data_IF_029813106120
#
_entry.id   IF_029813106120
#
_cell.length_a   1.000
_cell.length_b   1.000
_cell.length_c   1.000
_cell.angle_alpha   90.00
_cell.angle_beta   90.00
_cell.angle_gamma   90.00
#
_symmetry.space_group_name_H-M   'P 1'
#
loop_
_entity.id
_entity.type
_entity.pdbx_description
1 polymer ?
#
# COMPACT_ATOMS: atom_id res chain seq x y z
N UNK A 1 25.01 -10.76 -4.62
CA UNK A 1 25.48 -9.63 -5.10
C UNK A 1 24.26 -8.49 -4.09
N UNK A 2 25.19 -7.83 -3.46
CA UNK A 2 24.02 -6.25 -3.15
C UNK A 2 23.30 -5.56 -4.35
N UNK A 3 21.70 -5.83 -4.55
CA UNK A 3 21.42 -4.95 -5.50
C UNK A 3 21.57 -3.20 -4.93
N UNK A 4 22.13 -2.69 -5.79
CA UNK A 4 21.90 -1.44 -6.26
C UNK A 4 21.14 -0.51 -6.17
N UNK A 5 21.61 0.51 -5.07
CA UNK A 5 20.52 1.46 -4.81
C UNK A 5 20.29 2.99 -6.04
N UNK A 6 19.57 2.80 -6.86
CA UNK A 6 19.49 3.85 -7.61
C UNK A 6 18.67 4.83 -6.80
N UNK A 7 19.50 6.58 -6.55
CA UNK A 7 18.98 7.48 -5.69
C UNK A 7 18.44 8.80 -7.30
N UNK A 8 16.75 8.56 -6.70
CA UNK A 8 16.41 9.99 -7.70
C UNK A 8 15.75 10.89 -7.29
N UNK A 9 15.91 11.75 -7.85
CA UNK A 9 15.45 13.58 -6.85
C UNK A 9 14.84 13.98 -8.26
N UNK A 10 13.09 14.29 -7.70
CA UNK A 10 12.35 14.63 -8.28
C UNK A 10 12.41 16.37 -7.94
N UNK A 11 13.01 16.98 -9.50
CA UNK A 11 13.19 18.51 -8.76
C UNK A 11 12.38 19.64 -8.96
N UNK A 12 12.21 20.68 -8.13
CA UNK A 12 11.36 21.83 -8.03
C UNK A 12 11.97 22.68 -8.02
N UNK A 13 11.77 24.05 -8.07
CA UNK A 13 12.01 24.92 -8.01
C UNK A 13 12.53 25.12 -6.46
N UNK A 14 12.17 24.86 -5.32
CA UNK A 14 11.85 24.97 -3.55
C UNK A 14 13.43 25.40 -3.49
N UNK A 15 14.10 25.90 -2.51
CA UNK A 15 15.03 26.39 -1.95
C UNK A 15 15.83 24.88 -1.18
N UNK A 16 14.34 23.89 -0.43
CA UNK A 16 15.22 22.60 -0.18
C UNK A 16 15.12 21.64 -1.30
N UNK A 17 14.67 21.62 -2.36
CA UNK A 17 15.18 20.95 -3.66
C UNK A 17 16.38 21.05 -3.88
N UNK A 18 17.25 22.80 -4.04
CA UNK A 18 18.24 22.76 -4.77
C UNK A 18 19.36 22.63 -3.44
N UNK A 19 19.15 22.40 -2.20
CA UNK A 19 19.60 21.79 -1.05
C UNK A 19 20.06 20.70 -0.77
N UNK A 20 18.96 19.83 -0.96
CA UNK A 20 18.75 18.86 -1.04
C UNK A 20 19.97 17.91 -2.55
N UNK A 21 20.06 18.76 -3.80
CA UNK A 21 20.72 18.34 -4.52
C UNK A 21 21.71 18.35 -4.48
N UNK A 22 22.46 19.23 -3.85
CA UNK A 22 23.86 19.70 -3.61
C UNK A 22 24.32 18.36 -3.06
N UNK A 23 23.88 18.00 -1.56
CA UNK A 23 24.07 17.07 -0.71
C UNK A 23 24.11 15.55 -1.75
N UNK A 24 23.05 15.71 -2.45
CA UNK A 24 23.48 14.30 -2.81
C UNK A 24 24.24 13.85 -4.12
N UNK A 25 24.41 15.40 -4.55
CA UNK A 25 25.79 15.40 -6.14
C UNK A 25 27.14 15.23 -5.15
N UNK A 26 27.21 16.33 -4.11
CA UNK A 26 28.51 16.15 -3.61
C UNK A 26 28.77 14.98 -2.55
N UNK A 27 28.19 13.94 -2.25
CA UNK A 27 28.24 12.93 -1.80
C UNK A 27 29.13 11.79 -2.81
N UNK A 28 28.58 11.66 -4.23
CA UNK A 28 29.00 10.71 -5.13
C UNK A 28 28.63 9.62 -4.99
N UNK A 29 27.33 9.50 -4.77
CA UNK A 29 26.39 8.32 -5.14
C UNK A 29 26.24 8.30 -6.25
N UNK A 30 26.85 6.65 -6.34
CA UNK A 30 26.78 6.41 -8.03
C UNK A 30 25.98 5.99 -9.43
N UNK A 31 25.03 6.11 -8.39
CA UNK A 31 23.75 6.12 -9.69
C UNK A 31 22.50 7.33 -8.83
N UNK A 32 23.13 8.25 -8.76
CA UNK A 32 22.03 9.51 -8.93
C UNK A 32 21.46 10.29 -10.22
N UNK A 33 20.18 10.22 -10.09
CA UNK A 33 19.51 10.69 -11.31
C UNK A 33 18.55 12.45 -11.13
N UNK A 34 18.41 13.19 -11.51
CA UNK A 34 17.35 13.70 -11.67
C UNK A 34 17.07 13.98 -12.32
N UNK A 35 14.96 14.24 -12.30
CA UNK A 35 14.16 13.86 -13.02
C UNK A 35 12.76 15.04 -12.43
N UNK A 36 12.02 15.48 -13.77
CA UNK A 36 11.18 16.35 -13.51
C UNK A 36 10.05 15.77 -12.60
N UNK A 37 8.76 16.00 -12.04
CA UNK A 37 7.49 15.57 -11.55
C UNK A 37 6.82 14.54 -13.21
N UNK A 38 6.89 15.43 -14.08
CA UNK A 38 6.52 14.85 -15.80
C UNK A 38 6.92 13.38 -16.21
N UNK A 39 8.57 13.24 -15.65
CA UNK A 39 8.95 12.22 -16.23
C UNK A 39 8.83 10.68 -15.30
N UNK A 40 8.11 11.10 -13.98
CA UNK A 40 7.68 9.88 -12.85
C UNK A 40 7.16 8.37 -13.95
N UNK A 41 6.53 9.14 -14.39
CA UNK A 41 5.06 7.88 -15.35
C UNK A 41 6.42 6.86 -16.26
N UNK A 42 7.33 7.73 -16.68
CA UNK A 42 8.30 6.55 -17.51
C UNK A 42 8.98 5.62 -16.90
N UNK A 43 9.51 6.19 -15.28
CA UNK A 43 10.16 5.04 -14.38
C UNK A 43 9.56 3.83 -13.67
N UNK A 44 8.01 3.94 -14.39
CA UNK A 44 7.21 2.76 -13.51
C UNK A 44 7.69 1.48 -14.26
N UNK A 45 8.62 1.19 -14.65
CA UNK A 45 9.08 0.54 -15.84
C UNK A 45 10.33 -0.19 -15.29
N UNK A 46 11.46 0.50 -14.77
CA UNK A 46 12.67 0.42 -14.20
C UNK A 46 12.60 -0.88 -13.54
N UNK A 47 13.95 -1.83 -13.80
CA UNK A 47 14.09 -3.16 -12.98
C UNK A 47 15.21 -1.93 -11.79
N UNK A 48 15.21 -2.28 -11.15
CA UNK A 48 16.01 -2.53 -9.13
C UNK A 48 15.64 -2.01 -8.35
N UNK A 49 16.45 -1.23 -7.17
CA UNK A 49 15.54 -0.91 -6.15
C UNK A 49 15.98 0.76 -6.53
N UNK A 50 15.24 1.35 -6.25
CA UNK A 50 14.83 2.86 -6.30
C UNK A 50 14.54 3.94 -5.31
N UNK A 51 15.38 4.92 -4.49
CA UNK A 51 14.94 5.58 -3.72
C UNK A 51 14.59 7.33 -4.22
N UNK A 52 13.28 7.28 -4.37
CA UNK A 52 12.47 8.93 -4.84
C UNK A 52 12.94 9.70 -3.68
N UNK A 53 13.74 10.86 -3.74
CA UNK A 53 13.78 11.98 -3.03
C UNK A 53 12.56 12.98 -4.07
N UNK A 54 11.17 13.11 -2.75
CA UNK A 54 10.53 13.98 -3.86
C UNK A 54 9.99 15.36 -1.94
N UNK A 55 9.82 16.42 -2.53
CA UNK A 55 9.25 17.50 -1.36
C UNK A 55 7.87 16.94 -1.20
N UNK A 56 7.50 17.55 -0.22
CA UNK A 56 6.37 17.17 0.56
C UNK A 56 4.69 17.81 -0.55
N UNK A 57 4.62 19.10 -0.96
CA UNK A 57 3.88 19.40 -1.65
C UNK A 57 3.89 18.57 -3.05
N UNK A 58 5.20 18.55 -3.80
CA UNK A 58 5.08 17.88 -5.11
C UNK A 58 4.89 16.28 -5.26
N UNK A 59 4.87 15.59 -3.76
CA UNK A 59 4.38 14.15 -3.43
C UNK A 59 2.85 14.44 -3.82
N UNK A 60 2.73 15.11 -2.61
CA UNK A 60 1.05 15.24 -2.85
C UNK A 60 0.01 15.58 -4.09
N UNK A 61 0.58 16.62 -5.21
CA UNK A 61 0.13 16.91 -6.27
C UNK A 61 0.58 15.68 -7.53
N UNK A 62 1.11 14.41 -7.25
CA UNK A 62 1.25 13.70 -8.05
C UNK A 62 1.07 12.38 -7.42
N UNK A 63 0.24 12.14 -5.94
CA UNK A 63 0.01 11.01 -5.18
C UNK A 63 -0.47 9.92 -5.62
N UNK A 64 -1.15 10.21 -7.25
CA UNK A 64 -1.55 8.51 -8.24
C UNK A 64 -0.23 8.15 -8.76
N UNK A 65 0.39 9.22 -9.06
CA UNK A 65 1.80 8.62 -9.93
C UNK A 65 2.51 7.45 -8.88
N UNK A 66 2.98 8.25 -7.84
CA UNK A 66 3.43 7.68 -6.64
C UNK A 66 2.41 6.37 -6.03
N UNK A 67 1.36 5.82 -6.08
CA UNK A 67 0.61 4.82 -6.04
C UNK A 67 1.19 3.65 -7.18
N UNK A 68 0.67 4.13 -8.79
CA UNK A 68 0.95 3.71 -9.33
C UNK A 68 2.50 2.97 -9.80
N UNK A 69 3.64 3.83 -9.55
CA UNK A 69 4.80 3.54 -8.86
C UNK A 69 5.18 2.25 -8.14
N UNK A 70 4.75 3.04 -7.14
CA UNK A 70 4.75 1.38 -6.17
C UNK A 70 4.11 0.19 -6.00
N UNK A 71 2.58 0.34 -6.73
CA UNK A 71 2.13 -0.67 -6.72
C UNK A 71 2.84 -1.86 -8.21
N UNK A 72 3.56 -1.37 -9.03
CA UNK A 72 3.89 -1.88 -9.95
C UNK A 72 5.74 -2.06 -9.79
N UNK A 73 6.36 -1.50 -9.13
CA UNK A 73 7.77 -1.81 -8.52
C UNK A 73 7.78 -2.06 -6.80
N UNK A 74 7.85 -3.63 -6.38
CA UNK A 74 8.06 -3.45 -5.03
C UNK A 74 9.07 -3.07 -4.86
N UNK A 75 10.45 -2.67 -5.36
CA UNK A 75 11.50 -2.10 -4.58
C UNK A 75 11.68 -0.66 -5.03
N UNK A 76 10.68 0.30 -5.44
CA UNK A 76 10.39 1.54 -5.16
C UNK A 76 9.88 2.30 -3.58
N UNK A 77 10.44 3.27 -3.42
CA UNK A 77 10.48 3.55 -2.00
C UNK A 77 10.78 5.24 -2.30
N UNK A 78 9.46 5.80 -1.27
CA UNK A 78 9.84 7.43 -1.74
C UNK A 78 10.74 7.78 -0.11
N UNK A 79 11.46 8.95 -0.21
CA UNK A 79 12.21 9.95 0.52
C UNK A 79 11.12 11.10 0.28
N UNK A 80 10.68 11.38 1.70
CA UNK A 80 9.87 12.94 1.91
C UNK A 80 10.57 14.20 2.53
N UNK A 81 10.76 15.23 2.13
CA UNK A 81 11.78 15.95 2.56
C UNK A 81 10.92 17.46 2.89
N UNK A 82 11.06 18.49 3.32
CA UNK A 82 10.73 19.47 3.11
C UNK A 82 9.11 19.36 3.84
N UNK A 83 8.53 18.23 4.99
CA UNK A 83 7.79 17.77 5.00
C UNK A 83 7.05 18.48 6.70
N UNK A 84 5.85 17.87 6.78
CA UNK A 84 5.22 19.00 7.84
C UNK A 84 5.32 18.05 9.09
N UNK A 85 5.63 18.70 10.68
CA UNK A 85 5.81 17.68 11.63
C UNK A 85 4.24 16.94 11.80
N UNK A 86 3.04 17.65 11.85
CA UNK A 86 1.87 16.84 12.10
C UNK A 86 1.71 16.57 10.34
N UNK A 87 0.62 15.96 9.80
CA UNK A 87 -0.04 14.84 8.39
C UNK A 87 -1.07 14.52 9.32
N UNK A 88 -2.65 14.33 8.07
CA UNK A 88 -3.31 13.55 8.33
C UNK A 88 -2.79 11.95 7.84
N UNK A 89 -3.11 11.13 8.43
CA UNK A 89 -2.80 9.21 8.25
C UNK A 89 -3.28 9.09 6.44
N UNK A 90 -4.82 10.32 6.14
CA UNK A 90 -5.23 9.58 5.03
C UNK A 90 -3.92 10.48 3.88
N UNK A 91 -3.77 11.18 4.06
CA UNK A 91 -2.15 12.04 3.39
C UNK A 91 -1.14 11.33 2.89
N UNK A 92 -0.56 10.90 4.62
CA UNK A 92 0.69 9.94 4.72
C UNK A 92 0.51 8.88 3.96
N UNK A 93 -0.34 8.06 3.90
CA UNK A 93 -1.02 6.93 2.98
C UNK A 93 -0.51 6.89 1.60
N UNK A 94 -0.59 8.11 1.21
CA UNK A 94 -0.79 8.12 -0.23
C UNK A 94 0.23 8.74 -0.96
N UNK A 95 1.82 9.03 0.09
CA UNK A 95 2.95 9.19 -0.51
C UNK A 95 4.01 7.85 -0.47
N UNK A 96 3.43 6.89 -1.11
CA UNK A 96 4.04 5.84 -1.55
C UNK A 96 4.09 4.81 -0.45
N UNK A 97 5.52 3.95 -0.92
CA UNK A 97 5.98 3.32 0.27
C UNK A 97 6.80 3.94 0.67
N UNK A 98 6.83 4.60 1.96
CA UNK A 98 7.69 5.44 2.60
C UNK A 98 8.76 5.08 2.89
N UNK A 99 9.90 5.51 2.97
CA UNK A 99 11.21 4.68 3.51
C UNK A 99 11.51 5.96 4.43
N UNK A 100 11.82 7.24 4.20
CA UNK A 100 11.93 8.22 4.77
C UNK A 100 11.54 9.46 5.12
N UNK A 101 11.49 10.24 5.96
CA UNK A 101 10.59 11.24 5.74
C UNK A 101 11.59 13.12 6.79
N UNK A 102 11.43 13.67 6.12
CA UNK A 102 12.45 14.83 6.66
C UNK A 102 11.79 16.05 6.60
N UNK A 103 11.71 16.31 7.83
CA UNK A 103 10.84 17.76 8.48
C UNK A 103 11.71 18.67 7.61
N UNK A 104 11.04 19.90 7.29
CA UNK A 104 11.33 21.14 7.07
C UNK A 104 12.21 21.30 8.70
N UNK A 105 13.69 22.41 8.05
CA UNK A 105 14.65 22.97 8.82
C UNK A 105 15.40 21.58 9.86
N UNK A 106 15.51 20.32 8.74
CA UNK A 106 15.92 19.08 9.41
C UNK A 106 17.76 20.01 8.81
N UNK A 107 18.87 19.56 9.70
CA UNK A 107 20.31 20.25 9.12
C UNK A 107 21.00 19.03 8.58
N UNK A 108 22.12 19.89 7.45
CA UNK A 108 22.51 18.65 6.51
C UNK A 108 22.96 17.80 6.76
N UNK A 109 23.90 17.46 8.30
CA UNK A 109 24.20 16.43 9.04
C UNK A 109 23.30 15.20 8.90
N UNK A 110 22.36 15.71 9.36
CA UNK A 110 20.67 14.71 10.18
C UNK A 110 20.25 13.91 8.35
N UNK A 111 20.21 14.91 7.71
CA UNK A 111 19.81 14.29 6.37
C UNK A 111 21.28 13.53 5.40
N UNK A 112 22.69 13.81 6.35
CA UNK A 112 23.49 12.99 5.57
C UNK A 112 23.10 11.49 6.24
N UNK A 113 23.54 11.45 7.53
CA UNK A 113 22.99 10.70 8.09
C UNK A 113 21.97 9.40 7.86
N UNK A 114 20.97 10.08 7.84
CA UNK A 114 19.45 9.42 7.07
C UNK A 114 20.01 9.05 5.98
N UNK A 115 20.31 9.34 4.74
CA UNK A 115 20.80 9.25 3.60
C UNK A 115 21.49 7.85 3.52
N UNK A 116 22.69 8.26 4.19
CA UNK A 116 24.13 6.90 4.59
C UNK A 116 23.09 5.83 5.15
N UNK A 117 22.17 5.85 5.98
CA UNK A 117 21.03 5.09 6.34
C UNK A 117 20.10 4.23 5.82
N UNK A 118 19.66 4.73 4.46
CA UNK A 118 18.73 4.14 3.42
C UNK A 118 19.29 3.93 2.86
N UNK A 119 20.75 4.53 2.17
CA UNK A 119 21.47 3.11 1.49
C UNK A 119 22.12 1.91 1.91
N UNK A 120 22.26 1.98 3.45
CA UNK A 120 22.11 0.45 4.00
C UNK A 120 20.90 -0.24 4.10
N UNK A 121 19.62 0.08 3.39
CA UNK A 121 18.39 -0.14 3.24
C UNK A 121 17.75 -0.10 5.04
N UNK A 122 18.23 0.46 5.60
CA UNK A 122 17.20 1.45 7.12
C UNK A 122 16.16 1.93 6.50
N UNK A 123 15.07 2.44 7.55
CA UNK A 123 14.23 3.31 7.12
C UNK A 123 14.81 4.80 7.91
N UNK A 124 14.28 6.30 7.51
CA UNK A 124 14.80 7.00 8.27
C UNK A 124 13.17 7.51 8.20
N UNK A 125 12.50 7.35 9.43
CA UNK A 125 11.32 7.71 9.18
C UNK A 125 11.34 7.89 11.06
N UNK A 126 10.83 9.45 11.11
CA UNK A 126 10.61 9.98 12.89
C UNK A 126 9.54 8.93 13.60
N UNK A 127 9.78 8.85 14.75
CA UNK A 127 9.42 7.66 15.87
C UNK A 127 7.20 8.28 15.39
N UNK A 128 6.84 9.39 15.58
CA UNK A 128 5.26 9.36 15.25
C UNK A 128 4.94 9.11 13.82
N UNK A 129 5.35 9.01 12.59
CA UNK A 129 4.81 9.02 11.59
C UNK A 129 5.23 7.01 11.15
N UNK A 130 6.29 6.70 12.22
CA UNK A 130 6.48 5.11 12.01
C UNK A 130 4.97 4.92 12.60
N UNK A 131 5.08 5.12 14.26
CA UNK A 131 3.69 4.56 14.86
C UNK A 131 2.76 5.23 14.10
N UNK A 132 2.44 6.41 13.24
CA UNK A 132 0.90 6.48 12.64
C UNK A 132 0.78 5.53 11.64
N UNK A 133 2.10 4.85 10.76
CA UNK A 133 1.58 3.53 9.87
C UNK A 133 1.51 2.82 10.40
N UNK A 134 2.10 2.09 11.73
CA UNK A 134 1.91 0.88 12.18
C UNK A 134 0.35 0.85 12.57
N UNK A 135 -0.17 1.86 13.28
CA UNK A 135 -1.12 1.75 13.49
C UNK A 135 -2.53 2.06 12.31
N UNK A 136 -2.49 2.65 11.32
CA UNK A 136 -2.89 2.36 10.16
C UNK A 136 -3.08 1.41 9.91
N UNK A 137 -2.12 0.56 9.24
CA UNK A 137 -1.58 -1.02 8.77
C UNK A 137 -2.48 -1.98 9.40
N UNK A 138 -2.05 -2.09 11.22
CA UNK A 138 -2.76 -2.90 11.99
C UNK A 138 -4.22 -2.63 11.90
N UNK A 139 -4.49 -1.72 11.82
CA UNK A 139 -6.08 -1.12 11.73
C UNK A 139 -7.25 -1.84 10.65
N UNK A 140 -6.03 -2.11 9.44
CA UNK A 140 -6.39 -2.62 7.77
C UNK A 140 -6.21 -4.11 8.05
N UNK A 141 -5.56 -4.77 8.78
CA UNK A 141 -5.25 -6.01 9.34
C UNK A 141 -6.10 -6.39 9.98
N UNK A 142 -6.76 -5.84 11.01
CA UNK A 142 -7.50 -6.12 12.16
C UNK A 142 -9.10 -5.88 11.50
N UNK A 143 -9.36 -5.47 10.50
CA UNK A 143 -10.59 -5.17 9.57
C UNK A 143 -10.48 -6.04 8.55
N UNK A 144 -9.58 -6.70 8.10
CA UNK A 144 -9.18 -8.11 6.43
C UNK A 144 -9.32 -8.70 8.02
N UNK A 145 -9.14 -8.87 9.36
CA UNK A 145 -8.60 -10.62 10.03
C UNK A 145 -9.87 -10.55 10.55
N UNK A 146 -10.48 -9.99 11.50
CA UNK A 146 -11.76 -10.22 11.49
C UNK A 146 -12.91 -11.04 11.02
N UNK A 147 -12.93 -12.19 10.40
CA UNK A 147 -13.77 -12.95 9.95
C UNK A 147 -14.67 -12.59 9.55
N UNK A 148 -14.73 -11.36 8.59
CA UNK A 148 -15.59 -10.14 8.63
C UNK A 148 -17.21 -10.44 9.24
N UNK A 149 -17.24 -9.78 10.07
CA UNK A 149 -18.73 -9.25 11.02
C UNK A 149 -18.95 -9.04 9.31
N UNK A 150 -19.82 -9.55 8.68
CA UNK A 150 -20.54 -9.79 7.84
C UNK A 150 -21.90 -10.66 8.85
N UNK A 151 -22.63 -9.99 8.93
CA UNK A 151 -23.57 -10.46 9.70
C UNK A 151 -24.47 -11.73 8.80
N UNK A 152 -23.66 -12.88 8.68
CA UNK A 152 -24.23 -14.15 8.24
C UNK A 152 -24.30 -14.82 9.69
N UNK A 153 -25.44 -15.28 9.72
CA UNK A 153 -26.53 -16.10 10.16
C UNK A 153 -25.59 -17.61 10.07
N UNK A 154 -25.78 -18.50 11.19
CA UNK A 154 -25.36 -19.85 10.98
C UNK A 154 -26.14 -20.58 9.92
N UNK A 155 -27.09 -20.28 9.21
CA UNK A 155 -27.44 -21.09 8.37
C UNK A 155 -26.80 -20.22 7.08
N UNK A 156 -26.65 -19.15 6.64
CA UNK A 156 -26.02 -18.63 5.61
C UNK A 156 -24.35 -19.61 5.84
N UNK A 157 -23.57 -19.33 6.77
CA UNK A 157 -22.04 -19.97 7.09
C UNK A 157 -22.60 -21.67 6.64
N UNK A 158 -23.69 -22.08 7.18
CA UNK A 158 -23.80 -23.48 6.73
C UNK A 158 -23.87 -23.79 5.07
N UNK A 159 -24.79 -23.31 4.46
CA UNK A 159 -24.75 -22.65 3.07
C UNK A 159 -23.39 -22.19 2.17
N UNK A 160 -22.47 -21.85 2.64
CA UNK A 160 -21.28 -21.11 1.96
C UNK A 160 -20.12 -22.25 2.16
N UNK A 161 -20.26 -23.41 3.08
CA UNK A 161 -19.58 -24.17 3.88
C UNK A 161 -19.73 -25.07 2.54
N UNK A 162 -20.81 -25.54 2.48
CA UNK A 162 -21.39 -26.63 1.39
C UNK A 162 -21.23 -26.18 0.01
N UNK A 163 -21.29 -24.71 -0.01
CA UNK A 163 -21.15 -24.03 -1.60
C UNK A 163 -19.49 -24.00 -1.87
N UNK A 164 -18.61 -23.86 -0.78
CA UNK A 164 -17.68 -24.10 -1.00
C UNK A 164 -16.80 -25.51 -1.01
N UNK A 165 -17.69 -26.67 -1.19
CA UNK A 165 -17.77 -28.01 -1.91
C UNK A 165 -18.16 -28.05 -3.43
N UNK A 166 -18.11 -27.07 -3.47
CA UNK A 166 -18.80 -27.15 -5.49
C UNK A 166 -20.42 -27.89 -6.01
N UNK A 167 -21.00 -28.07 -4.52
CA UNK A 167 -22.53 -28.65 -4.43
C UNK A 167 -23.01 -27.72 -5.09
N UNK A 168 -24.25 -28.51 -6.36
CA UNK A 168 -25.40 -27.87 -6.71
C UNK A 168 -26.19 -27.51 -5.97
N UNK A 169 -27.07 -26.62 -6.52
CA UNK A 169 -28.53 -25.91 -5.20
C UNK A 169 -29.43 -27.17 -5.35
N UNK A 170 -29.59 -28.06 -6.07
CA UNK A 170 -30.48 -29.42 -5.37
C UNK A 170 -29.67 -30.38 -4.31
N UNK A 171 -28.44 -30.45 -4.57
CA UNK A 171 -27.85 -31.15 -3.61
C UNK A 171 -27.61 -30.62 -1.78
N UNK A 172 -27.46 -28.88 -2.34
CA UNK A 172 -27.23 -27.89 -1.17
C UNK A 172 -28.68 -28.12 -0.02
N UNK A 173 -29.83 -28.79 -1.00
CA UNK A 173 -31.28 -28.38 -0.81
C UNK A 173 -31.50 -29.89 0.08
N UNK A 174 -31.02 -30.88 -0.99
CA UNK A 174 -31.16 -31.85 -0.21
C UNK A 174 -30.08 -32.18 1.85
N UNK A 175 -28.91 -31.61 1.61
CA UNK A 175 -27.78 -31.89 2.89
C UNK A 175 -28.50 -30.87 3.72
N UNK A 176 -29.29 -29.86 3.30
CA UNK A 176 -29.92 -29.02 4.35
C UNK A 176 -30.89 -29.09 4.85
N UNK A 177 -31.95 -29.91 4.40
CA UNK A 177 -33.14 -30.61 4.25
C UNK A 177 -33.98 -28.87 4.31
N UNK A 178 -34.02 -28.26 3.00
CA UNK A 178 -35.07 -27.37 2.65
C UNK A 178 -34.70 -27.72 1.13
N UNK A 179 -36.09 -26.69 0.45
CA UNK A 179 -36.28 -26.37 -0.74
C UNK A 179 -34.80 -25.93 -1.27
N UNK A 180 -34.86 -26.39 -2.70
CA UNK A 180 -33.41 -25.78 -3.71
C UNK A 180 -34.27 -23.99 -3.82
N UNK A 181 -35.51 -23.90 -3.77
CA UNK A 181 -36.07 -22.08 -3.39
C UNK A 181 -35.34 -21.67 -2.53
N UNK A 182 -35.58 -22.28 -1.86
CA UNK A 182 -35.02 -21.63 -0.42
C UNK A 182 -33.60 -21.75 0.13
N UNK A 183 -32.74 -22.27 -1.08
CA UNK A 183 -31.37 -22.06 -0.95
C UNK A 183 -31.00 -21.31 -2.33
N UNK A 184 -31.59 -21.22 -3.13
CA UNK A 184 -31.78 -20.12 -4.19
C UNK A 184 -31.96 -18.39 -3.30
N UNK A 185 -33.16 -18.55 -2.49
CA UNK A 185 -32.99 -17.50 -1.43
C UNK A 185 -31.95 -16.81 -0.57
N UNK A 186 -31.08 -17.70 0.17
CA UNK A 186 -30.65 -17.79 0.79
C UNK A 186 -28.91 -17.22 0.06
N UNK A 187 -28.61 -17.79 -0.59
CA UNK A 187 -27.28 -17.98 -1.91
C UNK A 187 -27.93 -16.39 -1.89
N UNK A 188 -29.07 -15.41 -2.69
CA UNK A 188 -29.27 -14.00 -2.83
C UNK A 188 -28.70 -13.49 -1.89
N UNK A 189 -29.29 -14.17 -0.95
CA UNK A 189 -29.11 -13.05 0.53
C UNK A 189 -27.53 -12.97 0.84
N UNK A 190 -26.99 -13.82 0.71
CA UNK A 190 -25.55 -14.20 0.75
C UNK A 190 -24.43 -13.40 0.54
N UNK A 191 -24.89 -13.34 -1.13
CA UNK A 191 -24.30 -12.63 -2.23
C UNK A 191 -24.55 -11.45 -2.06
N UNK A 192 -25.50 -10.83 -1.49
CA UNK A 192 -25.65 -9.42 -1.47
C UNK A 192 -24.64 -8.94 -0.34
N UNK A 193 -25.19 -9.96 0.83
CA UNK A 193 -24.30 -9.40 2.72
C UNK A 193 -22.67 -9.52 2.31
N UNK A 194 -21.62 -10.49 1.16
CA UNK A 194 -20.52 -10.62 0.82
C UNK A 194 -19.93 -9.81 -0.11
N UNK A 195 -20.69 -9.16 -1.04
CA UNK A 195 -20.87 -8.05 -1.92
C UNK A 195 -20.29 -8.80 -3.08
N UNK A 196 -20.82 -10.03 -3.43
CA UNK A 196 -20.24 -10.69 -5.09
C UNK A 196 -21.72 -11.25 -5.53
N UNK A 197 -21.54 -10.80 -7.09
CA UNK A 197 -22.33 -11.47 -8.15
C UNK A 197 -22.39 -12.61 -8.46
N UNK A 198 -21.86 -13.87 -8.50
CA UNK A 198 -21.20 -14.24 -8.89
C UNK A 198 -20.95 -15.69 -8.08
N UNK A 199 -21.86 -16.93 -8.72
CA UNK A 199 -21.21 -17.97 -7.54
C UNK A 199 -19.74 -18.68 -7.59
N UNK A 200 -18.97 -18.17 -8.54
CA UNK A 200 -18.00 -18.84 -8.12
C UNK A 200 -17.07 -17.62 -7.33
N UNK A 201 -17.33 -16.24 -7.46
CA UNK A 201 -17.26 -15.53 -6.47
C UNK A 201 -17.42 -15.82 -4.85
N UNK A 202 -18.19 -15.93 -5.01
CA UNK A 202 -18.84 -16.74 -3.52
C UNK A 202 -18.27 -17.75 -2.94
N UNK A 203 -17.60 -18.59 -4.07
CA UNK A 203 -17.07 -20.03 -3.72
C UNK A 203 -15.44 -19.84 -2.81
N UNK A 204 -14.79 -18.70 -4.15
CA UNK A 204 -13.93 -17.98 -3.60
C UNK A 204 -14.01 -17.44 -2.45
N UNK A 205 -14.33 -16.14 -2.31
CA UNK A 205 -15.04 -15.69 -0.93
C UNK A 205 -14.91 -17.55 0.11
N UNK A 206 -15.66 -18.03 0.06
CA UNK A 206 -15.74 -19.15 1.05
C UNK A 206 -14.05 -19.57 1.32
N UNK A 207 -13.32 -20.12 0.22
CA UNK A 207 -12.49 -21.13 0.52
C UNK A 207 -11.61 -19.77 1.36
N UNK A 208 -11.62 -18.45 1.21
CA UNK A 208 -10.34 -17.51 1.67
C UNK A 208 -11.15 -17.29 3.30
N UNK A 209 -12.25 -16.92 3.51
CA UNK A 209 -12.53 -16.41 4.39
C UNK A 209 -13.70 -17.35 5.43
N UNK A 210 -14.10 -18.80 5.43
CA UNK A 210 -14.38 -19.92 5.86
C UNK A 210 -13.38 -20.52 6.89
N UNK A 211 -13.02 -21.01 7.78
CA UNK A 211 -12.39 -21.68 8.60
C UNK A 211 -12.38 -23.08 7.53
#
# INVERSE_FOLDING_TARGET
MKDKINVVHIENDSYYSTRLNKLLKNNHYSDYNEISASAIEGAIYLDGIFLYFIDFKTAIDIYKQLETLTENNKYCFTVIYDAPKKIATSELVKLGRLRGYFYVNITDDEVFDSINGLLKGKSSLPENISYQLIEYYQSLILRFSEPYSIDLTQREVQVLERLRLGLSNSKLADELFVSEHTVKSHLYKIFKKISVSKRTQAIAWAHKYLP
#
